data_IF_115210312970
#
_entry.id   IF_115210312970
#
_cell.length_a   1.000
_cell.length_b   1.000
_cell.length_c   1.000
_cell.angle_alpha   90.00
_cell.angle_beta   90.00
_cell.angle_gamma   90.00
#
_symmetry.space_group_name_H-M   'P 1'
#
loop_
_entity.id
_entity.type
_entity.pdbx_description
1 polymer ?
#
# COMPACT_ATOMS: atom_id res chain seq x y z
N UNK A 1 14.67 8.09 11.50
CA UNK A 1 14.60 9.50 12.35
C UNK A 1 15.65 9.03 13.70
N UNK A 2 16.64 9.15 13.68
CA UNK A 2 17.62 8.60 14.78
C UNK A 2 18.06 10.14 15.92
N UNK A 3 17.88 11.09 15.29
CA UNK A 3 18.21 12.55 16.09
C UNK A 3 16.64 13.20 16.42
N UNK A 4 15.57 12.94 16.27
CA UNK A 4 14.60 12.96 16.15
C UNK A 4 14.14 14.05 15.69
N UNK A 5 14.83 15.08 14.70
CA UNK A 5 14.73 16.13 13.63
C UNK A 5 13.64 15.96 13.06
N UNK A 6 12.77 15.23 12.80
CA UNK A 6 11.49 14.64 11.61
C UNK A 6 11.90 14.36 10.01
N UNK A 7 12.96 14.36 9.82
CA UNK A 7 13.45 13.86 8.93
C UNK A 7 13.90 11.84 8.76
N UNK A 8 13.98 11.45 7.68
CA UNK A 8 14.03 9.98 7.74
C UNK A 8 15.86 9.59 7.28
N UNK A 9 16.59 9.01 8.31
CA UNK A 9 17.92 8.49 8.11
C UNK A 9 18.42 7.15 7.70
N UNK A 10 19.20 6.64 7.04
CA UNK A 10 19.62 5.79 6.33
C UNK A 10 20.87 4.96 7.73
N UNK A 11 20.54 3.46 7.45
CA UNK A 11 20.78 2.86 7.90
C UNK A 11 21.36 1.24 6.96
N UNK A 12 22.83 0.97 6.75
CA UNK A 12 22.84 0.42 5.51
C UNK A 12 23.86 -0.99 6.05
N UNK A 13 23.15 -1.86 6.42
CA UNK A 13 23.92 -3.53 6.80
C UNK A 13 24.73 -3.75 5.71
N UNK A 14 25.88 -3.51 5.93
CA UNK A 14 27.04 -3.81 5.27
C UNK A 14 27.45 -5.69 5.61
N UNK A 15 27.88 -6.41 4.57
CA UNK A 15 28.42 -7.43 4.28
C UNK A 15 29.92 -8.04 4.95
N UNK A 16 29.92 -8.39 6.15
CA UNK A 16 31.58 -8.56 6.70
C UNK A 16 32.26 -7.33 6.75
N UNK A 17 31.42 -6.07 6.92
CA UNK A 17 31.79 -4.75 7.35
C UNK A 17 30.39 -4.33 8.54
N UNK A 18 31.06 -3.44 9.04
CA UNK A 18 30.21 -2.40 10.32
C UNK A 18 29.40 -1.88 9.26
N UNK A 19 28.12 -1.58 9.80
CA UNK A 19 26.57 -1.33 9.24
C UNK A 19 26.98 0.35 9.06
N UNK A 20 26.64 0.56 7.79
CA UNK A 20 26.94 2.30 7.33
C UNK A 20 25.54 3.47 8.25
N UNK A 21 25.84 4.28 8.99
CA UNK A 21 24.64 5.01 9.42
C UNK A 21 24.86 6.65 8.72
N UNK A 22 23.78 7.15 7.86
CA UNK A 22 24.21 8.23 7.03
C UNK A 22 22.80 9.18 7.90
N UNK A 23 23.36 10.06 8.45
CA UNK A 23 22.00 11.29 8.82
C UNK A 23 21.37 11.96 7.68
N UNK A 24 20.34 12.20 7.44
CA UNK A 24 19.91 13.11 6.48
C UNK A 24 19.62 14.48 7.13
N UNK A 25 20.43 15.08 6.25
CA UNK A 25 20.39 16.81 6.47
C UNK A 25 19.79 17.95 6.56
N UNK A 26 18.43 16.94 5.37
CA UNK A 26 17.25 17.92 4.47
C UNK A 26 16.89 19.09 5.66
N UNK A 27 16.56 19.10 6.57
CA UNK A 27 16.38 20.16 7.51
C UNK A 27 16.93 21.51 7.80
N UNK A 28 18.19 20.55 7.75
CA UNK A 28 19.55 22.05 8.50
C UNK A 28 19.78 22.36 7.05
N UNK A 29 19.75 21.87 5.74
CA UNK A 29 20.57 22.18 5.14
C UNK A 29 19.19 23.31 3.97
N UNK A 30 17.65 23.41 3.97
CA UNK A 30 16.87 23.31 2.87
C UNK A 30 15.68 23.84 3.69
N UNK A 31 15.77 24.19 4.81
CA UNK A 31 14.00 24.24 5.70
C UNK A 31 12.98 23.87 4.81
N UNK A 32 12.99 22.56 5.26
CA UNK A 32 12.23 21.46 4.49
C UNK A 32 11.36 21.05 5.55
N UNK A 33 10.12 20.97 5.64
CA UNK A 33 8.80 20.35 6.38
C UNK A 33 8.55 18.91 5.96
N UNK A 34 7.70 18.52 7.32
CA UNK A 34 7.39 17.05 7.18
C UNK A 34 6.28 17.13 7.88
N UNK A 35 5.37 16.02 7.98
CA UNK A 35 4.72 15.39 9.11
C UNK A 35 4.38 14.13 8.83
N UNK A 36 4.50 13.09 10.71
CA UNK A 36 4.18 12.11 10.31
C UNK A 36 2.97 11.96 11.66
N UNK A 37 2.47 10.86 10.50
CA UNK A 37 0.53 10.47 10.85
C UNK A 37 0.78 9.71 11.37
N UNK A 38 0.10 9.27 12.87
CA UNK A 38 0.11 7.85 12.87
C UNK A 38 -1.52 7.61 13.25
N UNK A 39 -1.70 6.43 12.72
CA UNK A 39 -3.61 6.24 13.02
C UNK A 39 -3.75 5.34 13.98
N UNK A 40 -4.83 5.45 14.62
CA UNK A 40 -5.39 4.51 15.57
C UNK A 40 -6.79 4.00 15.55
N UNK A 41 -7.17 2.91 14.42
CA UNK A 41 -8.28 2.06 14.48
C UNK A 41 -9.09 1.72 15.49
N UNK A 42 -10.24 1.01 15.12
CA UNK A 42 -10.86 0.78 15.67
C UNK A 42 -10.83 -1.26 16.11
N UNK A 43 -11.21 -1.34 17.06
CA UNK A 43 -11.79 -3.35 17.29
C UNK A 43 -10.34 -3.81 17.24
N UNK A 44 -10.57 -4.95 16.35
CA UNK A 44 -8.98 -5.99 16.31
C UNK A 44 -7.87 -5.06 15.74
N UNK A 45 -8.16 -4.09 14.66
CA UNK A 45 -7.34 -3.45 14.24
C UNK A 45 -6.95 -1.71 14.34
N UNK A 46 -6.51 -2.04 15.70
CA UNK A 46 -5.72 -0.83 16.67
C UNK A 46 -5.12 -0.16 15.94
N UNK A 47 -3.66 -0.68 14.49
CA UNK A 47 -3.19 0.25 13.72
C UNK A 47 -3.75 0.56 12.83
N UNK A 48 -5.01 0.17 12.29
CA UNK A 48 -5.42 1.00 10.96
C UNK A 48 -5.12 0.26 10.20
N UNK A 49 -4.60 -0.80 9.95
CA UNK A 49 -3.83 -1.33 8.78
C UNK A 49 -4.40 -1.39 7.68
N UNK A 50 -4.21 -1.26 6.41
CA UNK A 50 -5.16 -1.01 5.26
C UNK A 50 -5.86 0.22 5.10
N UNK A 51 -5.92 1.55 5.67
CA UNK A 51 -6.29 2.36 5.72
C UNK A 51 -5.35 3.46 5.14
N UNK A 52 -5.75 4.41 3.88
CA UNK A 52 -5.25 5.23 2.36
C UNK A 52 -5.01 6.67 3.39
N UNK A 53 -4.30 7.20 2.82
CA UNK A 53 -3.96 8.57 3.27
C UNK A 53 -3.63 9.19 1.79
N UNK A 54 -4.03 10.38 1.90
CA UNK A 54 -3.91 11.56 0.91
C UNK A 54 -3.95 12.59 1.42
N UNK A 55 -2.54 13.54 0.99
CA UNK A 55 -2.03 14.69 1.76
C UNK A 55 -2.46 15.72 0.47
N UNK A 56 -3.10 16.68 0.78
CA UNK A 56 -2.88 17.79 -0.58
C UNK A 56 -2.55 19.09 0.16
N UNK A 57 -1.37 19.20 -0.77
CA UNK A 57 -0.78 20.60 -0.55
C UNK A 57 -1.10 21.43 -1.86
N UNK A 58 -0.56 22.37 -1.76
CA UNK A 58 -0.49 23.73 -2.87
C UNK A 58 -0.05 23.09 -4.37
N UNK A 59 -0.74 22.60 -5.34
CA UNK A 59 -0.28 22.16 -6.64
C UNK A 59 0.23 20.91 -6.55
N UNK A 60 0.28 19.82 -5.23
CA UNK A 60 0.56 18.56 -5.31
C UNK A 60 -0.38 17.38 -4.22
N UNK A 61 -0.08 16.72 -4.47
CA UNK A 61 -1.14 15.45 -4.18
C UNK A 61 0.47 14.06 -3.45
N UNK A 62 0.12 13.79 -2.26
CA UNK A 62 0.71 12.52 -2.17
C UNK A 62 -0.32 11.30 -1.21
N UNK A 63 0.18 10.42 -0.98
CA UNK A 63 -0.23 9.07 -1.11
C UNK A 63 0.70 7.87 -0.69
N UNK A 64 -0.23 7.68 0.53
CA UNK A 64 0.50 6.46 1.12
C UNK A 64 -0.77 5.45 2.15
N UNK A 65 -0.31 4.06 2.26
CA UNK A 65 -1.30 3.52 2.84
C UNK A 65 -0.46 2.78 4.16
N UNK A 66 -1.33 2.72 5.10
CA UNK A 66 -0.99 1.31 6.34
C UNK A 66 -0.59 0.32 5.87
N UNK A 67 0.52 -0.05 5.17
CA UNK A 67 0.93 -1.11 5.01
C UNK A 67 2.68 -1.49 5.64
N UNK A 68 2.14 -2.61 6.84
CA UNK A 68 3.66 -2.57 7.90
C UNK A 68 4.23 -3.61 6.86
N UNK A 69 3.79 -4.32 6.05
CA UNK A 69 5.02 -5.29 5.20
C UNK A 69 5.89 -4.87 4.14
N UNK A 70 7.08 -4.99 3.94
CA UNK A 70 7.65 -4.11 3.30
C UNK A 70 9.22 -4.98 2.74
N UNK A 71 8.86 -5.40 1.71
CA UNK A 71 10.20 -6.64 1.25
C UNK A 71 10.28 -7.79 2.01
N UNK A 72 10.85 -8.70 1.97
CA UNK A 72 11.35 -9.93 1.97
C UNK A 72 11.32 -10.29 3.49
N UNK A 73 10.44 -11.04 4.31
CA UNK A 73 10.87 -10.96 5.74
C UNK A 73 10.80 -9.86 6.62
N UNK A 74 10.42 -8.93 6.19
CA UNK A 74 10.60 -7.10 6.96
C UNK A 74 9.32 -6.43 6.78
N UNK A 75 9.20 -5.64 8.29
CA UNK A 75 7.90 -4.64 8.58
C UNK A 75 8.30 -3.45 9.01
N UNK A 76 7.93 -2.39 8.66
CA UNK A 76 8.05 -1.00 9.10
C UNK A 76 7.18 -0.54 9.62
N UNK A 77 7.09 0.45 10.77
CA UNK A 77 6.44 1.21 11.53
C UNK A 77 5.27 1.60 10.75
N UNK A 78 4.01 1.49 11.62
CA UNK A 78 2.77 2.03 10.95
C UNK A 78 2.68 3.77 10.79
N UNK A 79 3.33 4.45 11.33
CA UNK A 79 3.86 5.98 11.13
C UNK A 79 4.40 6.21 9.80
N UNK A 80 3.66 7.07 8.92
CA UNK A 80 3.89 7.52 7.62
C UNK A 80 4.42 8.54 7.56
N UNK A 81 5.79 8.66 7.12
CA UNK A 81 6.06 9.83 7.23
C UNK A 81 5.89 11.07 5.53
N UNK A 82 5.37 12.16 5.46
CA UNK A 82 5.28 12.85 4.27
C UNK A 82 5.95 13.62 4.50
N UNK A 83 6.89 14.47 3.23
CA UNK A 83 7.81 15.55 3.11
C UNK A 83 7.11 16.31 2.28
N UNK A 84 6.82 17.30 2.77
CA UNK A 84 5.75 18.68 2.16
C UNK A 84 6.50 19.65 1.65
N UNK A 85 8.40 19.32 1.69
CA UNK A 85 8.76 21.11 0.67
C UNK A 85 9.01 21.81 1.75
N UNK A 86 8.65 23.33 1.42
CA UNK A 86 8.39 24.57 1.38
C UNK A 86 6.92 24.71 2.30
N UNK A 87 6.22 23.96 1.83
CA UNK A 87 4.66 24.06 2.51
C UNK A 87 5.15 24.00 4.46
N UNK A 88 4.46 24.45 4.81
CA UNK A 88 3.75 24.80 6.35
C UNK A 88 2.62 24.28 6.90
N UNK A 89 1.93 24.40 6.10
CA UNK A 89 0.48 23.99 5.75
C UNK A 89 0.13 22.71 4.90
N UNK A 90 -0.38 21.77 5.58
CA UNK A 90 -1.68 21.02 4.47
C UNK A 90 -2.92 21.58 4.31
N UNK A 91 -3.43 21.52 3.00
CA UNK A 91 -4.70 22.17 2.79
C UNK A 91 -5.98 21.29 3.23
N UNK A 92 -5.33 19.45 2.91
CA UNK A 92 -6.41 18.88 3.07
C UNK A 92 -5.87 17.74 3.31
N UNK A 93 -6.18 16.78 4.27
CA UNK A 93 -5.79 15.25 4.66
C UNK A 93 -7.05 14.69 4.96
N UNK A 94 -6.87 13.84 3.82
CA UNK A 94 -8.07 13.02 3.73
C UNK A 94 -7.32 11.37 4.37
N UNK A 95 -8.58 10.96 5.09
CA UNK A 95 -8.19 9.56 5.56
C UNK A 95 -9.52 8.35 5.41
N UNK A 96 -8.81 7.48 4.30
CA UNK A 96 -10.01 6.50 4.09
C UNK A 96 -9.52 5.34 4.75
N UNK A 97 -10.34 4.99 5.44
CA UNK A 97 -10.31 3.98 6.95
C UNK A 97 -10.88 2.29 5.69
N UNK A 98 -10.03 1.45 6.84
CA UNK A 98 -10.41 0.10 6.53
C UNK A 98 -11.80 -0.74 6.27
N UNK A 99 -12.82 0.46 6.68
CA UNK A 99 -14.38 0.10 6.59
C UNK A 99 -15.00 0.82 5.49
N UNK A 100 -13.96 1.72 4.70
CA UNK A 100 -14.60 2.19 3.49
C UNK A 100 -15.15 3.84 4.21
N UNK A 101 -14.99 4.10 5.05
CA UNK A 101 -15.60 5.52 5.65
C UNK A 101 -14.23 6.34 5.21
N UNK A 102 -14.41 7.59 5.53
CA UNK A 102 -13.62 8.92 5.19
C UNK A 102 -14.03 10.03 6.25
N UNK A 103 -12.34 10.32 6.61
CA UNK A 103 -12.75 11.27 7.82
C UNK A 103 -11.42 12.30 6.71
N UNK A 104 -11.47 13.61 6.80
CA UNK A 104 -10.98 14.59 6.78
C UNK A 104 -10.86 15.79 7.60
N UNK A 105 -9.48 16.48 7.34
CA UNK A 105 -8.85 17.25 8.16
C UNK A 105 -8.38 18.64 7.16
N UNK A 106 -8.82 20.18 7.33
CA UNK A 106 -8.22 20.94 6.66
C UNK A 106 -7.21 21.57 7.53
N UNK A 107 -6.68 22.26 6.72
CA UNK A 107 -5.40 23.23 7.94
C UNK A 107 -4.46 22.66 8.56
N UNK A 108 -3.76 20.96 8.03
CA UNK A 108 -3.10 20.42 9.12
C UNK A 108 -1.74 21.70 8.99
N UNK A 109 -0.92 21.91 10.37
CA UNK A 109 0.15 22.39 10.37
C UNK A 109 1.33 21.29 10.04
N UNK A 110 2.39 21.51 9.51
CA UNK A 110 3.46 20.84 8.94
C UNK A 110 4.35 20.48 10.86
N UNK A 111 5.32 19.86 10.49
CA UNK A 111 6.60 19.60 11.34
C UNK A 111 5.90 18.92 12.77
N UNK A 112 4.87 17.63 12.87
CA UNK A 112 4.72 17.53 13.53
C UNK A 112 4.24 15.93 13.73
N UNK A 113 4.19 15.17 14.66
CA UNK A 113 3.42 13.67 14.80
C UNK A 113 2.08 13.83 14.73
N UNK A 114 1.19 13.79 13.99
CA UNK A 114 0.01 13.79 13.98
C UNK A 114 -0.81 12.77 14.35
N UNK A 115 -1.82 12.29 15.66
CA UNK A 115 -2.23 11.44 15.61
C UNK A 115 -3.85 11.43 15.55
N UNK A 116 -4.04 10.61 14.91
CA UNK A 116 -5.70 10.51 14.73
C UNK A 116 -6.37 9.11 14.64
N UNK A 117 -7.22 9.72 15.36
CA UNK A 117 -8.13 8.32 16.13
C UNK A 117 -9.33 8.10 15.12
N UNK A 118 -9.57 6.85 14.59
CA UNK A 118 -11.10 7.02 14.06
C UNK A 118 -12.17 7.08 14.95
N UNK A 119 -13.14 7.92 14.45
CA UNK A 119 -14.21 8.79 15.59
C UNK A 119 -15.62 8.33 14.17
N UNK A 120 -16.39 6.94 14.76
CA UNK A 120 -17.30 6.76 14.03
C UNK A 120 -18.61 7.82 14.86
N UNK A 121 -19.73 7.73 13.76
CA UNK A 121 -20.09 7.46 12.62
C UNK A 121 -19.55 8.73 11.47
N UNK A 122 -18.73 7.81 10.37
CA UNK A 122 -18.26 8.54 9.22
C UNK A 122 -18.56 8.38 7.76
N UNK A 123 -18.74 9.35 7.51
CA UNK A 123 -19.50 9.39 5.64
C UNK A 123 -18.69 8.17 4.72
N UNK A 124 -19.40 7.51 3.93
CA UNK A 124 -19.17 6.41 3.43
C UNK A 124 -18.10 6.82 1.77
N UNK A 125 -16.91 6.56 2.23
CA UNK A 125 -16.04 6.55 0.48
C UNK A 125 -16.08 6.11 -0.55
N UNK A 126 -17.42 7.03 -1.47
CA UNK A 126 -17.14 7.05 -3.11
C UNK A 126 -16.34 7.14 -3.76
N UNK A 127 -15.70 6.12 -4.31
CA UNK A 127 -14.43 5.69 -4.95
C UNK A 127 -15.32 6.62 -6.61
N UNK A 128 -15.17 7.42 -7.12
CA UNK A 128 -15.21 7.80 -8.78
C UNK A 128 -15.30 7.00 -9.33
N UNK A 129 -15.93 6.09 -10.08
CA UNK A 129 -15.73 4.89 -11.12
C UNK A 129 -16.05 5.87 -12.35
N UNK A 130 -14.38 6.22 -12.75
CA UNK A 130 -15.03 6.85 -14.48
C UNK A 130 -15.34 6.15 -15.21
N UNK A 131 -16.92 6.33 -15.37
CA UNK A 131 -17.70 5.76 -16.89
C UNK A 131 -16.85 5.26 -17.97
N UNK A 132 -15.70 4.81 -18.10
CA UNK A 132 -14.98 4.68 -19.51
C UNK A 132 -15.78 3.24 -19.76
N UNK A 133 -15.75 3.39 -21.59
CA UNK A 133 -15.78 1.64 -22.39
C UNK A 133 -14.99 0.98 -21.40
N UNK A 134 -15.87 -0.27 -21.14
CA UNK A 134 -15.04 -1.64 -20.26
C UNK A 134 -13.94 -2.05 -21.91
N UNK A 135 -12.77 -2.34 -21.32
CA UNK A 135 -11.60 -2.98 -22.09
C UNK A 135 -12.15 -4.52 -22.40
N UNK A 136 -12.63 -5.15 -21.11
CA UNK A 136 -12.94 -6.41 -21.12
C UNK A 136 -14.37 -6.62 -20.71
N UNK A 137 -15.07 -7.67 -21.92
CA UNK A 137 -16.22 -7.86 -21.05
C UNK A 137 -16.04 -9.51 -20.56
N UNK A 138 -17.64 -10.07 -19.94
CA UNK A 138 -17.16 -11.47 -20.17
C UNK A 138 -18.59 -11.55 -20.71
N UNK A 139 -17.25 -12.42 -22.01
CA UNK A 139 -17.93 -13.45 -22.44
C UNK A 139 -18.46 -14.73 -22.25
N UNK A 140 -19.17 -15.69 -22.88
CA UNK A 140 -19.48 -17.07 -22.57
C UNK A 140 -18.14 -17.71 -22.95
N UNK A 141 -17.64 -18.88 -22.36
CA UNK A 141 -16.53 -19.20 -23.20
C UNK A 141 -16.62 -19.96 -24.35
N UNK A 142 -16.18 -20.41 -25.22
CA UNK A 142 -16.84 -21.14 -26.63
C UNK A 142 -16.43 -22.39 -26.06
N UNK A 143 -15.40 -22.74 -24.90
CA UNK A 143 -15.26 -24.17 -24.62
C UNK A 143 -15.98 -24.27 -23.38
N UNK A 144 -16.59 -25.21 -23.26
CA UNK A 144 -16.93 -26.02 -22.39
C UNK A 144 -15.89 -26.52 -21.96
N UNK A 145 -14.62 -26.27 -21.00
CA UNK A 145 -13.34 -26.83 -20.36
C UNK A 145 -13.42 -26.72 -18.50
N UNK A 146 -14.40 -27.82 -17.87
CA UNK A 146 -14.18 -28.04 -16.63
C UNK A 146 -12.81 -29.03 -16.53
N UNK A 147 -12.05 -28.29 -15.58
CA UNK A 147 -11.02 -29.19 -15.19
C UNK A 147 -11.45 -30.75 -14.13
N UNK A 148 -10.25 -31.79 -14.19
CA UNK A 148 -11.21 -32.95 -13.50
C UNK A 148 -10.79 -32.20 -11.88
N UNK A 149 -10.91 -32.53 -11.06
CA UNK A 149 -10.41 -32.38 -9.81
C UNK A 149 -9.50 -33.50 -9.38
N UNK A 150 -8.31 -32.73 -9.30
CA UNK A 150 -7.01 -33.88 -8.09
C UNK A 150 -7.07 -34.07 -7.13
N UNK A 151 -7.40 -35.59 -6.87
CA UNK A 151 -7.60 -35.97 -5.32
C UNK A 151 -5.81 -35.72 -4.55
N UNK A 152 -4.86 -35.92 -5.63
CA UNK A 152 -3.61 -36.00 -4.98
C UNK A 152 -2.76 -35.05 -4.39
N UNK A 153 -2.35 -35.44 -3.07
CA UNK A 153 -1.78 -34.50 -2.45
C UNK A 153 -0.37 -34.66 -2.33
N UNK A 154 -0.05 -33.38 -3.22
CA UNK A 154 1.87 -33.55 -3.95
C UNK A 154 2.70 -33.51 -2.29
N UNK A 155 2.59 -33.01 -1.27
CA UNK A 155 3.39 -33.02 -0.50
C UNK A 155 3.18 -34.55 0.93
N UNK A 156 2.53 -35.49 0.34
CA UNK A 156 2.83 -36.57 0.64
C UNK A 156 3.69 -37.70 -0.29
N UNK A 157 4.11 -36.91 -1.38
CA UNK A 157 5.21 -37.69 -2.50
C UNK A 157 6.48 -36.86 -2.44
N UNK A 158 6.25 -35.41 -2.36
CA UNK A 158 7.54 -34.70 -2.12
C UNK A 158 7.54 -33.80 -1.21
N UNK A 159 8.18 -33.60 0.00
CA UNK A 159 7.68 -33.26 1.55
C UNK A 159 8.51 -31.99 1.30
N UNK A 160 8.89 -31.30 0.56
CA UNK A 160 9.97 -30.42 0.26
C UNK A 160 9.25 -29.42 -1.22
N UNK A 161 8.27 -29.34 -1.70
CA UNK A 161 7.56 -29.11 -2.63
C UNK A 161 7.00 -27.62 -2.13
N UNK A 162 7.37 -26.31 -2.50
CA UNK A 162 6.40 -25.11 -1.76
C UNK A 162 5.07 -25.04 -2.48
N UNK A 163 4.84 -25.67 -3.18
CA UNK A 163 3.44 -25.54 -4.08
C UNK A 163 2.68 -27.12 -4.24
N UNK A 164 1.33 -27.06 -4.09
CA UNK A 164 0.98 -28.54 -4.86
C UNK A 164 0.19 -28.16 -6.09
N UNK A 165 1.44 -28.75 -7.26
CA UNK A 165 1.68 -28.34 -8.56
C UNK A 165 0.19 -29.04 -9.10
N UNK A 166 -0.44 -30.33 -8.47
CA UNK A 166 -1.34 -31.20 -8.82
C UNK A 166 -2.84 -30.42 -8.95
N UNK A 167 -2.69 -29.31 -8.13
CA UNK A 167 -3.54 -28.57 -7.69
C UNK A 167 -3.97 -26.98 -8.53
N UNK A 168 -2.95 -26.85 -9.61
CA UNK A 168 -3.06 -25.84 -10.30
C UNK A 168 -3.15 -26.33 -11.25
N UNK A 169 -4.84 -25.04 -11.98
CA UNK A 169 -5.87 -25.57 -12.67
C UNK A 169 -5.10 -25.05 -14.03
N UNK A 170 -5.17 -26.00 -15.43
CA UNK A 170 -4.71 -26.07 -16.68
C UNK A 170 -4.66 -24.62 -16.63
N UNK A 171 -3.90 -24.27 -17.79
CA UNK A 171 -3.86 -22.64 -18.19
C UNK A 171 -4.21 -23.35 -20.33
N UNK A 172 -5.33 -22.40 -20.71
CA UNK A 172 -5.94 -22.68 -22.05
C UNK A 172 -5.45 -21.18 -22.53
N UNK A 173 -4.92 -21.61 -24.30
CA UNK A 173 -4.44 -20.51 -24.79
C UNK A 173 -5.33 -20.22 -25.55
N UNK A 174 -5.74 -19.56 -26.24
CA UNK A 174 -6.01 -19.59 -27.74
C UNK A 174 -5.68 -19.02 -28.56
N UNK A 175 -5.18 -18.99 -29.99
CA UNK A 175 -4.44 -18.68 -31.36
C UNK A 175 -5.01 -19.10 -32.49
N UNK A 176 -4.76 -18.33 -33.33
CA UNK A 176 -4.75 -18.14 -34.95
C UNK A 176 -3.30 -18.69 -35.59
N UNK A 177 -3.26 -19.81 -35.54
CA UNK A 177 -2.55 -20.76 -36.38
C UNK A 177 -2.01 -20.45 -37.44
N UNK A 178 -3.18 -20.23 -37.80
CA UNK A 178 -3.15 -20.48 -39.75
C UNK A 178 -3.47 -18.64 -40.39
N UNK A 179 -4.14 -17.68 -39.37
CA UNK A 179 -4.13 -16.55 -39.63
C UNK A 179 -5.15 -16.25 -40.47
N UNK A 180 -6.30 -17.54 -40.43
CA UNK A 180 -7.73 -17.20 -41.22
C UNK A 180 -8.93 -16.33 -40.01
N UNK A 181 -8.51 -15.57 -39.36
CA UNK A 181 -9.02 -14.97 -38.06
C UNK A 181 -10.29 -15.68 -37.60
N UNK A 182 -10.26 -17.12 -37.22
CA UNK A 182 -11.22 -17.85 -36.29
C UNK A 182 -10.54 -18.48 -35.47
#
# INVERSE_FOLDING_TARGET
DLDNDGDLDLIVNNINQPASVYQNMSRENSSSNYIAIKLKGTGKNTNAIGAKIYVYTPGNMQYQEVNPNRGYLSCVSTTLNFGLGSNNTIDSLRIIWPDQTTQTMASVKANQLLNVVYKGPLSAYKQAIAAGKKTFERINAPIDFKPDEITVNDFKRQLLMLFMYSKTAPVIAKADVNHDGL
#
